data_IF_793485047315
#
_entry.id   IF_793485047315
#
_cell.length_a   1.000
_cell.length_b   1.000
_cell.length_c   1.000
_cell.angle_alpha   90.00
_cell.angle_beta   90.00
_cell.angle_gamma   90.00
#
_symmetry.space_group_name_H-M   'P 1'
#
loop_
_entity.id
_entity.type
_entity.pdbx_description
1 polymer ?
#
# COMPACT_ATOMS: atom_id res chain seq x y z
N UNK A 1 1.97 24.11 2.30
CA UNK A 1 0.83 24.09 3.17
C UNK A 1 0.28 22.98 3.11
N UNK A 2 -0.28 22.34 5.25
CA UNK A 2 -0.63 21.03 5.47
C UNK A 2 -1.54 20.83 4.20
N UNK A 3 -1.62 19.54 3.50
CA UNK A 3 -3.00 18.68 3.21
C UNK A 3 -3.28 18.14 3.73
N UNK A 4 -4.99 18.19 3.77
CA UNK A 4 -5.60 16.76 5.07
C UNK A 4 -6.75 16.45 3.77
N UNK A 5 -6.73 15.17 3.89
CA UNK A 5 -7.75 14.23 3.38
C UNK A 5 -8.92 13.69 4.38
N UNK A 6 -10.40 14.06 4.45
CA UNK A 6 -11.48 13.01 5.04
C UNK A 6 -11.57 12.07 4.22
N UNK A 7 -11.42 11.09 4.70
CA UNK A 7 -11.78 9.62 4.52
C UNK A 7 -13.29 9.79 5.25
N UNK A 8 -13.94 9.29 4.71
CA UNK A 8 -15.65 8.91 4.77
C UNK A 8 -16.03 7.06 5.11
N UNK A 9 -17.32 6.78 5.92
CA UNK A 9 -18.16 5.60 5.17
C UNK A 9 -19.55 5.97 5.34
N UNK A 10 -20.24 5.52 4.82
CA UNK A 10 -21.00 6.13 4.70
C UNK A 10 -21.98 7.56 5.03
N UNK A 11 -21.28 8.61 4.05
CA UNK A 11 -20.95 9.63 4.36
C UNK A 11 -20.58 10.36 5.63
N UNK A 12 -20.14 9.57 6.81
CA UNK A 12 -19.70 10.25 7.66
C UNK A 12 -18.27 10.48 7.90
N UNK A 13 -17.85 11.18 8.60
CA UNK A 13 -16.08 11.56 8.55
C UNK A 13 -15.83 9.88 9.57
N UNK A 14 -14.62 9.82 9.36
CA UNK A 14 -14.12 8.40 9.46
C UNK A 14 -12.60 8.94 10.19
N UNK A 15 -11.74 9.05 9.56
CA UNK A 15 -10.40 9.77 9.84
C UNK A 15 -10.00 10.85 8.63
N UNK A 16 -8.95 11.43 9.34
CA UNK A 16 -7.79 12.10 8.26
C UNK A 16 -6.74 11.62 7.99
N UNK A 17 -6.58 11.52 6.90
CA UNK A 17 -4.97 11.55 6.20
C UNK A 17 -4.28 12.86 5.98
N UNK A 18 -3.43 13.01 6.89
CA UNK A 18 -2.80 14.58 6.88
C UNK A 18 -1.53 14.43 6.31
N UNK A 19 -0.91 15.03 5.05
CA UNK A 19 0.06 15.27 4.56
C UNK A 19 0.87 16.21 4.89
N UNK A 20 1.85 16.10 5.35
CA UNK A 20 3.05 17.17 6.03
C UNK A 20 4.72 16.65 5.42
N UNK A 21 5.62 17.66 5.58
CA UNK A 21 7.30 17.94 5.60
C UNK A 21 7.65 17.21 6.78
N UNK A 22 6.99 17.41 7.54
CA UNK A 22 7.93 17.19 8.93
C UNK A 22 7.13 16.32 10.29
N UNK A 23 7.29 16.01 11.59
CA UNK A 23 6.54 15.34 12.33
C UNK A 23 6.27 16.66 13.17
N UNK A 24 6.38 17.98 12.95
CA UNK A 24 6.53 18.52 13.91
C UNK A 24 5.16 18.96 14.45
N UNK A 25 3.84 18.88 13.39
CA UNK A 25 2.73 18.86 13.51
C UNK A 25 1.90 17.75 14.34
N UNK A 26 2.58 16.47 14.30
CA UNK A 26 2.48 15.32 15.10
C UNK A 26 1.18 15.50 16.35
N UNK A 27 1.83 16.23 17.20
CA UNK A 27 1.25 16.62 18.49
C UNK A 27 -0.14 17.36 18.55
N UNK A 28 -0.23 18.58 17.14
CA UNK A 28 -1.24 19.01 17.08
C UNK A 28 -2.53 18.20 16.55
N UNK A 29 -2.02 17.36 15.91
CA UNK A 29 -2.87 16.73 15.19
C UNK A 29 -3.62 15.62 15.71
N UNK A 30 -2.44 14.67 16.61
CA UNK A 30 -2.57 14.40 17.43
C UNK A 30 -3.52 14.76 18.66
N UNK A 31 -3.79 15.81 18.98
CA UNK A 31 -4.51 16.33 19.98
C UNK A 31 -6.16 16.64 19.56
N UNK A 32 -6.48 16.84 18.19
CA UNK A 32 -7.76 16.86 17.73
C UNK A 32 -8.62 15.69 17.92
N UNK A 33 -7.76 14.24 18.75
CA UNK A 33 -8.49 13.12 18.73
C UNK A 33 -8.75 13.39 19.90
N UNK A 34 -8.81 14.21 20.71
CA UNK A 34 -9.43 14.51 22.33
C UNK A 34 -8.88 13.19 22.85
N UNK A 35 -7.63 13.05 22.62
CA UNK A 35 -6.95 11.43 23.73
C UNK A 35 -5.84 12.14 24.36
N UNK A 36 -6.12 12.23 25.70
CA UNK A 36 -5.01 13.00 26.61
C UNK A 36 -5.09 12.08 28.04
N UNK A 37 -3.66 11.62 29.01
CA UNK A 37 -3.43 11.09 29.94
C UNK A 37 -3.68 9.49 29.32
N UNK A 38 -3.75 9.43 28.47
CA UNK A 38 -3.44 7.53 28.21
C UNK A 38 -1.97 7.68 27.89
N UNK A 39 -1.99 5.80 27.65
CA UNK A 39 -0.51 5.27 27.33
C UNK A 39 -0.71 4.92 25.83
N UNK A 40 0.39 4.96 24.80
CA UNK A 40 0.69 5.03 23.53
C UNK A 40 1.75 4.13 23.49
N UNK A 41 1.57 3.17 22.25
CA UNK A 41 2.78 2.00 22.34
C UNK A 41 2.91 2.23 20.73
N UNK A 42 3.85 3.13 20.55
CA UNK A 42 4.44 2.83 19.32
C UNK A 42 5.29 1.42 18.97
N UNK A 43 4.77 1.26 17.90
CA UNK A 43 5.19 -0.06 16.96
C UNK A 43 6.00 -0.12 16.29
N UNK A 44 7.16 0.09 16.04
CA UNK A 44 8.17 0.10 14.41
C UNK A 44 8.70 -1.21 14.40
N UNK A 45 9.63 -1.53 13.57
CA UNK A 45 10.79 -2.28 13.47
C UNK A 45 11.99 -1.43 13.51
N UNK A 46 13.39 -2.40 13.44
CA UNK A 46 14.81 -2.55 13.82
C UNK A 46 15.16 -1.53 12.82
N UNK A 47 14.55 -1.11 11.40
CA UNK A 47 15.34 -0.34 10.37
C UNK A 47 14.58 1.19 10.57
N UNK A 48 13.36 1.68 11.29
CA UNK A 48 12.66 3.07 10.97
C UNK A 48 13.12 3.29 12.45
N UNK A 49 12.32 2.59 13.74
CA UNK A 49 13.09 3.12 14.96
C UNK A 49 14.16 3.52 15.01
N UNK A 50 15.12 3.29 14.71
CA UNK A 50 16.16 4.16 15.03
C UNK A 50 16.12 5.11 14.30
N UNK A 51 15.66 5.71 13.37
CA UNK A 51 16.03 7.08 12.69
C UNK A 51 14.16 7.93 13.25
N UNK A 52 13.39 7.15 13.55
CA UNK A 52 12.17 8.33 14.01
C UNK A 52 11.80 8.01 15.14
N UNK A 53 11.67 6.52 15.75
CA UNK A 53 11.02 6.39 17.71
C UNK A 53 11.12 7.81 18.25
N UNK A 54 12.28 8.31 18.44
CA UNK A 54 12.64 9.38 19.36
C UNK A 54 11.74 10.61 18.90
N UNK A 55 11.97 10.58 17.85
CA UNK A 55 11.44 11.94 17.43
C UNK A 55 9.85 12.03 17.62
N UNK A 56 9.32 10.87 17.08
CA UNK A 56 7.54 10.90 17.36
C UNK A 56 7.12 10.52 18.90
N UNK A 57 8.10 9.91 20.11
CA UNK A 57 8.11 9.77 21.23
C UNK A 57 8.12 11.33 21.61
N UNK A 58 8.70 12.25 21.00
CA UNK A 58 9.01 13.72 21.85
C UNK A 58 7.58 14.20 21.31
N UNK A 59 7.14 14.25 20.38
CA UNK A 59 5.89 14.46 20.09
C UNK A 59 4.69 14.21 20.58
N UNK A 60 4.70 13.00 20.88
CA UNK A 60 3.11 12.50 21.42
C UNK A 60 3.87 12.98 22.55
N UNK A 61 4.42 12.91 23.53
CA UNK A 61 5.00 13.06 24.65
C UNK A 61 4.37 14.48 24.90
N UNK A 62 3.99 15.52 24.15
CA UNK A 62 3.94 17.09 24.46
C UNK A 62 1.95 16.85 24.25
N UNK A 63 1.40 15.68 24.12
CA UNK A 63 -0.14 15.59 23.97
C UNK A 63 -0.38 14.91 25.90
N UNK A 64 0.60 15.03 26.97
CA UNK A 64 0.18 14.35 28.00
C UNK A 64 -0.29 12.98 28.44
N UNK A 65 0.43 12.20 27.10
CA UNK A 65 0.55 10.53 27.27
C UNK A 65 1.67 10.22 27.92
N UNK A 66 1.50 9.08 28.41
CA UNK A 66 2.64 7.94 28.64
C UNK A 66 2.78 7.44 26.95
N UNK A 67 4.13 7.29 26.62
CA UNK A 67 4.33 6.69 25.56
C UNK A 67 5.57 5.27 25.53
N UNK A 68 5.56 4.81 25.11
CA UNK A 68 5.90 3.26 25.14
C UNK A 68 6.49 2.97 23.80
N UNK A 69 7.49 1.99 23.52
CA UNK A 69 8.22 1.78 21.91
C UNK A 69 8.55 0.39 22.08
N UNK A 70 8.00 -0.97 21.24
CA UNK A 70 7.79 -1.69 21.10
C UNK A 70 8.57 -1.87 19.73
N UNK A 71 9.89 -2.73 19.56
CA UNK A 71 10.76 -2.90 18.13
C UNK A 71 10.91 -3.89 17.75
N UNK A 72 10.66 -4.88 16.52
CA UNK A 72 10.62 -5.97 16.16
C UNK A 72 11.56 -5.76 14.73
N UNK A 73 11.99 -7.36 14.92
CA UNK A 73 12.86 -7.27 13.65
C UNK A 73 12.36 -7.08 12.19
N UNK A 74 12.66 -6.15 11.37
CA UNK A 74 12.39 -5.63 10.15
C UNK A 74 12.07 -7.06 9.25
N UNK A 75 11.57 -6.59 8.10
CA UNK A 75 10.98 -7.82 6.96
C UNK A 75 10.08 -8.18 7.19
N UNK A 76 9.24 -8.75 5.93
CA UNK A 76 7.73 -9.74 5.80
C UNK A 76 8.10 -10.72 6.47
N UNK A 77 8.71 -11.76 6.95
CA UNK A 77 8.93 -12.94 7.58
C UNK A 77 8.17 -12.36 8.93
N UNK A 78 8.68 -11.41 9.43
CA UNK A 78 8.55 -10.79 10.86
C UNK A 78 6.97 -10.34 10.93
N UNK A 79 6.01 -10.22 9.72
CA UNK A 79 4.72 -10.03 9.56
C UNK A 79 3.91 -11.15 9.58
N UNK A 80 3.98 -11.93 11.05
CA UNK A 80 3.20 -12.87 11.47
C UNK A 80 2.75 -12.99 13.01
N UNK A 81 1.95 -14.10 13.28
CA UNK A 81 1.02 -13.80 14.31
C UNK A 81 2.00 -14.42 15.66
N UNK A 82 3.10 -15.07 15.77
CA UNK A 82 4.33 -14.48 16.67
C UNK A 82 4.81 -13.06 16.87
N UNK A 83 5.56 -12.18 16.03
CA UNK A 83 5.08 -11.17 16.29
C UNK A 83 3.88 -10.31 17.18
N UNK A 84 2.91 -10.71 16.58
CA UNK A 84 1.47 -10.10 17.26
C UNK A 84 1.66 -10.47 18.90
N UNK A 85 1.58 -11.72 19.09
CA UNK A 85 1.58 -12.18 21.02
C UNK A 85 2.78 -11.51 21.00
N UNK A 86 3.70 -11.11 20.96
CA UNK A 86 4.64 -10.48 21.53
C UNK A 86 4.83 -9.26 21.49
N UNK A 87 3.75 -8.68 20.91
CA UNK A 87 3.26 -6.71 21.14
C UNK A 87 2.29 -7.52 22.04
N UNK A 88 1.18 -8.50 21.94
CA UNK A 88 0.08 -8.36 23.38
C UNK A 88 1.24 -8.67 24.82
N UNK A 89 2.41 -9.37 24.51
CA UNK A 89 2.69 -9.70 25.70
C UNK A 89 2.92 -8.39 26.47
N UNK A 90 4.02 -7.58 25.53
CA UNK A 90 4.09 -6.28 25.67
C UNK A 90 3.45 -5.46 26.44
N UNK A 91 1.81 -5.46 25.57
CA UNK A 91 0.93 -4.41 25.96
C UNK A 91 0.42 -4.66 27.15
N UNK A 92 0.43 -6.02 27.87
CA UNK A 92 -0.05 -6.61 28.76
C UNK A 92 0.67 -6.33 30.12
N UNK A 93 2.23 -6.70 29.98
CA UNK A 93 2.92 -6.10 30.88
C UNK A 93 2.91 -4.79 31.49
N UNK A 94 2.67 -4.05 30.41
CA UNK A 94 2.71 -2.12 30.72
C UNK A 94 1.01 -2.12 30.95
N UNK A 95 0.39 -3.08 31.37
CA UNK A 95 -0.93 -2.85 31.88
C UNK A 95 -1.84 -2.01 30.81
N UNK A 96 -1.26 -1.93 29.43
CA UNK A 96 -2.58 -1.06 28.75
C UNK A 96 -3.96 -1.46 28.49
N UNK A 97 -5.06 -0.47 28.66
CA UNK A 97 -6.48 -1.03 28.87
C UNK A 97 -7.02 -0.65 27.10
N UNK A 98 -8.65 -0.30 27.59
CA UNK A 98 -9.06 -0.01 25.76
C UNK A 98 -9.34 1.17 25.61
N UNK A 99 -8.83 1.86 26.58
CA UNK A 99 -8.56 3.53 25.65
C UNK A 99 -7.50 4.28 25.60
N UNK A 100 -6.40 3.37 25.86
CA UNK A 100 -4.97 3.16 25.61
C UNK A 100 -4.83 3.29 23.66
N UNK A 101 -3.61 3.62 22.95
CA UNK A 101 -4.03 3.55 21.81
C UNK A 101 -2.21 2.99 21.25
N UNK A 102 -2.36 1.90 20.18
CA UNK A 102 -1.35 2.12 18.78
C UNK A 102 -0.67 3.23 18.25
N UNK A 103 0.51 3.06 17.73
CA UNK A 103 1.32 4.44 16.69
C UNK A 103 1.72 3.19 15.64
N UNK A 104 1.75 2.86 14.79
CA UNK A 104 2.39 2.68 13.81
C UNK A 104 3.24 2.99 12.88
N UNK A 105 4.16 2.78 13.53
CA UNK A 105 5.55 4.03 12.85
C UNK A 105 6.51 2.76 12.24
N UNK A 106 5.93 3.22 10.85
CA UNK A 106 6.66 2.18 9.83
C UNK A 106 6.56 1.72 8.54
N UNK A 107 7.18 0.87 7.48
CA UNK A 107 5.90 0.48 6.39
C UNK A 107 4.69 -0.57 6.61
N UNK A 108 4.30 -0.90 5.05
CA UNK A 108 3.29 -1.56 5.68
C UNK A 108 2.95 -2.80 5.97
N UNK A 109 4.19 -3.47 6.55
CA UNK A 109 4.27 -4.40 7.37
C UNK A 109 3.76 -4.07 8.79
N UNK A 110 4.61 -2.58 9.77
CA UNK A 110 4.79 -2.30 10.26
C UNK A 110 2.73 -1.92 10.82
N UNK A 111 2.30 -1.12 9.62
CA UNK A 111 0.93 -1.10 9.23
C UNK A 111 0.19 -1.93 9.57
N UNK A 112 0.18 -3.25 8.74
CA UNK A 112 -0.76 -4.15 8.51
C UNK A 112 -0.65 -5.18 10.09
N UNK A 113 -0.01 -5.08 10.60
CA UNK A 113 0.65 -5.73 12.03
C UNK A 113 0.00 -5.23 13.08
N UNK A 114 0.57 -4.04 13.37
CA UNK A 114 -0.22 -3.21 14.19
C UNK A 114 -2.06 -2.77 14.65
N UNK A 115 -2.22 -2.30 12.69
CA UNK A 115 -3.56 -2.31 13.02
C UNK A 115 -4.35 -3.67 13.19
N UNK A 116 -3.65 -5.01 12.68
CA UNK A 116 -4.27 -6.36 13.42
C UNK A 116 -4.27 -6.47 14.52
N UNK A 117 -3.08 -6.41 14.91
CA UNK A 117 -2.84 -6.27 16.64
C UNK A 117 -3.76 -5.44 17.24
N UNK A 118 -4.08 -4.14 16.81
CA UNK A 118 -5.58 -3.10 17.64
C UNK A 118 -6.66 -3.70 17.51
N UNK A 119 -6.99 -4.08 16.43
CA UNK A 119 -8.45 -4.68 16.07
C UNK A 119 -8.37 -6.27 17.03
N UNK A 120 -7.64 -6.38 17.46
CA UNK A 120 -7.62 -8.20 18.36
C UNK A 120 -7.41 -8.09 19.67
N UNK A 121 -6.48 -7.06 20.21
CA UNK A 121 -6.09 -6.39 21.76
C UNK A 121 -7.51 -6.01 22.06
N UNK A 122 -7.87 -7.27 23.40
CA UNK A 122 -8.77 -6.47 24.25
C UNK A 122 -10.20 -6.27 23.29
N UNK A 123 -10.54 -7.12 22.63
CA UNK A 123 -11.14 -7.04 20.79
C UNK A 123 -11.61 -6.01 20.62
N UNK A 124 -10.67 -4.85 20.73
CA UNK A 124 -10.15 -3.74 19.85
C UNK A 124 -9.71 -2.57 20.26
N UNK A 125 -9.12 -2.01 20.31
CA UNK A 125 -7.92 -0.58 20.66
C UNK A 125 -7.67 0.50 19.46
N UNK A 126 -8.01 1.44 19.92
CA UNK A 126 -7.90 2.72 18.55
C UNK A 126 -6.06 2.42 18.46
N UNK A 127 -5.72 2.92 16.92
CA UNK A 127 -4.59 3.52 16.59
C UNK A 127 -4.31 4.40 15.64
N UNK A 128 -3.32 4.63 15.46
CA UNK A 128 -3.05 6.26 14.62
C UNK A 128 -1.85 4.93 13.47
N UNK A 129 -1.55 5.56 12.15
CA UNK A 129 -0.61 5.32 11.26
C UNK A 129 0.07 6.19 10.96
N UNK A 130 1.46 5.79 11.15
CA UNK A 130 2.63 6.39 10.31
C UNK A 130 3.57 6.13 9.33
N UNK A 131 2.69 6.01 8.07
CA UNK A 131 3.69 5.42 7.01
C UNK A 131 5.05 5.88 6.49
N UNK A 132 5.94 5.00 6.84
CA UNK A 132 7.26 5.74 6.57
C UNK A 132 7.81 5.47 5.21
N UNK A 133 7.35 4.73 4.45
CA UNK A 133 7.31 4.08 3.28
C UNK A 133 6.37 4.73 2.40
N UNK A 134 6.82 4.62 0.34
CA UNK A 134 5.58 5.08 -0.09
C UNK A 134 4.82 4.33 -0.44
N UNK A 135 4.61 3.22 -0.61
CA UNK A 135 4.00 2.01 -0.51
C UNK A 135 2.84 2.11 0.31
N UNK A 136 3.89 2.24 1.92
CA UNK A 136 2.47 2.66 3.11
C UNK A 136 1.59 3.76 2.60
N UNK A 137 2.43 4.62 2.59
CA UNK A 137 1.98 6.35 2.23
C UNK A 137 0.61 6.71 1.39
N UNK A 138 0.99 5.62 0.40
CA UNK A 138 -0.08 5.65 -0.53
C UNK A 138 -0.90 4.78 -0.71
N UNK A 139 -0.52 3.31 0.07
CA UNK A 139 -1.44 2.16 -0.43
C UNK A 139 -2.20 2.08 1.01
N UNK A 140 -0.92 0.60 1.49
CA UNK A 140 -1.26 -0.08 2.59
C UNK A 140 -1.95 0.96 4.10
N UNK A 141 -1.98 1.93 4.37
CA UNK A 141 -2.43 2.79 5.24
C UNK A 141 -3.65 3.32 5.06
N UNK A 142 -4.41 3.12 4.02
CA UNK A 142 -5.66 3.57 3.21
C UNK A 142 -6.46 2.51 3.47
N UNK A 143 -7.98 2.42 3.77
CA UNK A 143 -8.83 1.70 4.04
C UNK A 143 -9.33 0.35 4.49
N UNK A 144 -8.09 0.50 5.80
CA UNK A 144 -8.19 -0.55 6.73
C UNK A 144 -8.09 -2.17 6.64
N UNK A 145 -7.47 -2.29 5.21
CA UNK A 145 -7.34 -3.66 5.40
C UNK A 145 -6.02 -4.15 6.05
N UNK A 146 -5.99 -4.34 7.65
CA UNK A 146 -5.13 -5.07 8.13
C UNK A 146 -4.77 -6.53 8.46
N UNK A 147 -3.35 -6.94 8.78
CA UNK A 147 -2.75 -8.61 8.51
C UNK A 147 -1.55 -8.67 8.44
N UNK A 148 -1.94 -10.09 8.79
CA UNK A 148 -0.43 -10.62 8.51
C UNK A 148 -0.64 -12.08 8.10
N UNK A 149 0.99 -12.35 7.53
CA UNK A 149 1.06 -13.78 7.23
C UNK A 149 0.92 -15.15 7.57
N UNK A 150 0.26 -15.91 7.35
CA UNK A 150 -0.01 -17.34 7.59
C UNK A 150 1.06 -18.45 7.09
N UNK A 151 1.90 -18.91 7.98
CA UNK A 151 3.19 -19.55 7.56
C UNK A 151 3.45 -19.27 6.00
N UNK A 152 3.16 -20.38 5.07
CA UNK A 152 3.72 -19.99 3.03
C UNK A 152 2.43 -18.72 2.69
N UNK A 153 1.54 -18.43 3.49
CA UNK A 153 0.57 -17.40 2.74
C UNK A 153 0.17 -15.89 3.42
N UNK A 154 0.64 -15.11 2.30
CA UNK A 154 0.52 -14.19 2.73
C UNK A 154 -0.92 -13.21 2.57
N UNK A 155 -1.11 -12.55 3.77
CA UNK A 155 -2.09 -11.51 4.18
C UNK A 155 -3.43 -12.38 4.68
N UNK A 156 -3.56 -13.74 5.31
CA UNK A 156 -4.39 -14.70 4.92
C UNK A 156 -5.06 -14.42 6.77
N UNK A 157 -5.11 -14.03 7.83
CA UNK A 157 -5.49 -13.08 8.73
C UNK A 157 -5.29 -12.05 8.99
N UNK A 158 -6.35 -11.32 9.13
CA UNK A 158 -6.81 -9.94 8.65
C UNK A 158 -8.16 -9.73 9.25
N UNK A 159 -8.22 -7.84 9.33
CA UNK A 159 -9.19 -7.49 10.04
C UNK A 159 -9.21 -6.24 9.14
N UNK A 160 -10.68 -6.03 8.72
CA UNK A 160 -11.06 -4.31 8.35
C UNK A 160 -10.77 -3.52 9.58
N UNK A 161 -9.94 -2.92 10.06
CA UNK A 161 -9.84 -1.91 11.18
C UNK A 161 -9.85 -0.35 10.59
N UNK A 162 -10.18 0.51 11.33
CA UNK A 162 -9.81 1.52 10.14
C UNK A 162 -8.69 2.24 11.45
N UNK A 163 -7.91 3.35 10.89
CA UNK A 163 -7.55 4.12 11.70
C UNK A 163 -7.84 5.14 12.41
N UNK A 164 -7.27 6.14 13.14
CA UNK A 164 -7.90 6.86 13.69
C UNK A 164 -7.19 8.53 13.40
N UNK A 165 -6.21 8.24 12.69
CA UNK A 165 -5.35 9.69 11.73
C UNK A 165 -4.44 8.59 10.71
N UNK A 166 -4.22 9.01 9.61
CA UNK A 166 -3.13 8.72 8.80
C UNK A 166 -2.03 9.92 9.08
N UNK A 167 -0.84 10.21 9.40
CA UNK A 167 -0.10 10.95 9.54
C UNK A 167 1.11 10.60 8.68
N UNK A 168 1.00 11.25 7.21
CA UNK A 168 2.38 11.63 6.36
C UNK A 168 3.54 12.40 6.63
N UNK A 169 4.66 12.31 7.01
CA UNK A 169 5.31 12.68 6.55
C UNK A 169 6.70 12.92 5.36
N UNK A 170 6.54 13.31 4.02
CA UNK A 170 7.30 13.04 3.31
C UNK A 170 8.49 13.32 3.03
N UNK A 171 8.95 14.00 4.24
CA UNK A 171 10.86 14.22 4.46
C UNK A 171 11.30 12.98 4.35
N UNK A 172 10.46 11.48 5.00
CA UNK A 172 11.15 10.50 5.38
C UNK A 172 11.64 9.37 4.28
N UNK A 173 10.42 9.73 3.02
CA UNK A 173 10.84 9.31 1.60
C UNK A 173 12.34 9.57 1.14
N UNK A 174 13.16 10.68 1.81
CA UNK A 174 14.14 10.64 1.17
C UNK A 174 15.70 9.30 2.18
N UNK A 175 15.54 9.30 3.04
CA UNK A 175 15.73 7.55 3.61
C UNK A 175 15.26 6.34 2.95
N UNK A 176 14.62 5.87 2.08
CA UNK A 176 14.79 5.17 1.36
C UNK A 176 15.47 4.79 0.03
N UNK A 177 15.95 3.59 0.12
CA UNK A 177 16.53 3.57 -1.44
C UNK A 177 15.64 3.62 -2.42
N UNK A 178 16.43 3.78 -3.25
CA UNK A 178 15.62 4.02 -4.59
C UNK A 178 14.57 2.75 -5.36
N UNK A 179 15.27 1.75 -5.03
CA UNK A 179 14.36 0.64 -5.46
C UNK A 179 13.09 0.43 -4.19
N UNK A 180 13.16 1.06 -2.78
CA UNK A 180 11.83 0.69 -2.24
C UNK A 180 10.58 2.11 -2.68
N UNK A 181 11.38 3.01 -2.84
CA UNK A 181 10.49 4.63 -3.56
C UNK A 181 10.14 3.46 -4.73
N UNK A 182 10.73 3.15 -5.58
CA UNK A 182 10.11 2.56 -7.05
C UNK A 182 8.99 1.59 -6.72
N UNK A 183 9.39 0.72 -5.65
CA UNK A 183 8.21 -0.05 -5.40
C UNK A 183 6.99 0.46 -5.32
N UNK A 184 6.74 1.72 -4.02
CA UNK A 184 5.37 2.27 -3.76
C UNK A 184 4.97 3.35 -5.36
N UNK A 185 5.93 3.34 -6.03
CA UNK A 185 5.85 4.24 -7.26
C UNK A 185 4.91 3.74 -8.28
N UNK A 186 4.75 2.22 -8.52
CA UNK A 186 4.45 1.60 -9.13
C UNK A 186 2.65 1.30 -8.98
N UNK A 187 2.57 1.62 -7.51
CA UNK A 187 0.99 1.40 -7.09
C UNK A 187 0.60 3.39 -7.33
N UNK A 188 1.50 4.15 -7.49
CA UNK A 188 1.11 5.23 -7.75
C UNK A 188 1.30 5.47 -9.52
N UNK A 189 1.33 5.16 -10.35
CA UNK A 189 1.30 4.80 -11.83
C UNK A 189 0.58 3.54 -12.13
N UNK A 190 -0.23 3.05 -11.22
CA UNK A 190 -1.22 2.30 -11.09
C UNK A 190 -2.81 2.97 -11.14
N UNK A 191 -2.28 3.43 -10.50
CA UNK A 191 -3.73 4.79 -10.12
C UNK A 191 -3.79 5.68 -11.12
N UNK A 192 -2.92 6.16 -11.31
CA UNK A 192 -3.07 7.05 -12.88
C UNK A 192 -3.86 6.23 -14.17
N UNK A 193 -3.25 4.83 -14.34
CA UNK A 193 -3.55 4.01 -15.23
C UNK A 193 -4.94 3.57 -15.32
N UNK A 194 -5.43 3.45 -13.76
CA UNK A 194 -6.91 3.01 -13.78
C UNK A 194 -7.98 4.02 -13.87
N UNK A 195 -8.31 5.00 -13.45
CA UNK A 195 -8.50 6.32 -12.86
C UNK A 195 -8.40 7.79 -13.27
N UNK A 196 -6.93 7.87 -13.46
CA UNK A 196 -7.00 9.45 -13.82
C UNK A 196 -6.22 9.74 -14.94
N UNK A 197 -5.99 9.80 -16.46
CA UNK A 197 -4.92 10.07 -17.26
C UNK A 197 -4.70 11.41 -16.95
N UNK A 198 -4.69 12.17 -16.96
CA UNK A 198 -4.44 13.81 -16.52
C UNK A 198 -3.19 13.31 -15.23
N UNK A 199 -3.41 12.38 -14.52
CA UNK A 199 -2.82 12.51 -13.49
C UNK A 199 -1.34 11.44 -13.96
N UNK A 200 -1.87 10.26 -14.93
CA UNK A 200 -0.90 9.37 -15.39
C UNK A 200 0.38 10.71 -16.15
N UNK A 201 -0.43 11.43 -16.77
CA UNK A 201 0.43 12.33 -17.94
C UNK A 201 1.17 13.16 -16.95
N UNK A 202 0.60 14.09 -15.90
CA UNK A 202 1.36 14.60 -14.89
C UNK A 202 2.37 13.89 -14.55
N UNK A 203 2.35 12.33 -13.96
CA UNK A 203 3.70 11.95 -13.36
C UNK A 203 4.58 11.97 -14.67
N UNK A 204 4.26 11.48 -15.77
CA UNK A 204 5.27 11.84 -16.72
C UNK A 204 6.31 13.01 -17.01
N UNK A 205 5.84 13.96 -17.00
CA UNK A 205 6.08 15.27 -17.20
C UNK A 205 6.98 15.99 -16.38
N UNK A 206 6.21 15.35 -14.94
CA UNK A 206 7.34 16.00 -13.69
C UNK A 206 8.05 14.95 -13.04
N UNK A 207 8.79 13.60 -14.24
CA UNK A 207 9.43 12.63 -13.75
C UNK A 207 10.73 13.41 -13.03
N UNK A 208 11.57 13.96 -13.50
CA UNK A 208 12.45 14.53 -12.91
C UNK A 208 12.31 15.25 -11.67
N UNK A 209 11.31 16.19 -11.71
CA UNK A 209 11.49 16.45 -9.99
C UNK A 209 11.00 15.72 -9.01
N UNK A 210 10.05 14.64 -9.45
CA UNK A 210 10.06 13.11 -8.21
C UNK A 210 11.30 12.42 -8.40
N UNK A 211 12.13 12.43 -9.11
CA UNK A 211 13.36 11.70 -9.19
C UNK A 211 13.98 12.53 -8.32
N UNK A 212 14.30 13.69 -8.39
CA UNK A 212 14.93 14.64 -7.26
C UNK A 212 14.19 14.71 -6.15
N UNK A 213 13.26 14.35 -5.65
CA UNK A 213 12.82 13.92 -4.19
C UNK A 213 12.02 15.90 -4.42
N UNK A 214 12.06 16.61 -5.21
CA UNK A 214 11.66 17.91 -5.27
C UNK A 214 10.20 17.87 -4.02
N UNK A 215 9.77 18.44 -2.83
CA UNK A 215 8.98 18.05 -2.09
C UNK A 215 7.41 18.73 -2.63
N UNK A 216 7.45 19.29 -3.09
CA UNK A 216 5.97 19.98 -4.35
C UNK A 216 5.87 18.93 -4.61
N UNK A 217 6.53 18.44 -5.76
CA UNK A 217 6.19 17.28 -6.55
C UNK A 217 5.54 16.08 -5.92
N UNK A 218 6.10 15.67 -4.66
CA UNK A 218 6.01 14.68 -4.01
C UNK A 218 4.59 14.84 -3.08
N UNK A 219 4.62 16.01 -2.82
CA UNK A 219 3.20 16.15 -2.07
C UNK A 219 2.03 16.10 -2.89
N UNK A 220 2.36 16.61 -3.95
CA UNK A 220 1.16 16.49 -5.04
C UNK A 220 0.97 15.33 -5.54
N UNK A 221 1.90 14.52 -5.68
CA UNK A 221 1.75 13.00 -6.25
C UNK A 221 0.76 12.82 -5.28
N UNK A 222 1.82 12.22 -4.08
CA UNK A 222 0.81 11.48 -2.72
C UNK A 222 -0.84 11.96 -2.45
N UNK A 223 -0.76 13.39 -2.52
CA UNK A 223 -2.02 13.87 -2.30
C UNK A 223 -3.31 13.15 -3.21
N UNK A 224 -2.71 13.27 -4.51
CA UNK A 224 -3.67 12.76 -5.82
C UNK A 224 -3.63 11.32 -5.71
N UNK A 225 -2.85 10.80 -5.39
CA UNK A 225 -2.70 8.92 -5.59
C UNK A 225 -3.44 8.48 -4.36
N UNK A 226 -4.13 9.42 -2.98
CA UNK A 226 -4.55 9.36 -1.86
C UNK A 226 -6.11 9.19 -2.00
N UNK A 227 -6.16 10.30 -2.94
CA UNK A 227 -7.71 10.89 -3.14
C UNK A 227 -8.36 10.20 -4.34
N UNK A 228 -7.21 9.78 -5.00
CA UNK A 228 -8.07 8.04 -5.92
C UNK A 228 -8.29 7.11 -5.24
N UNK A 229 -7.43 6.46 -4.16
CA UNK A 229 -7.49 5.31 -3.22
C UNK A 229 -8.42 5.50 -2.23
N UNK A 230 -8.60 6.81 -1.88
CA UNK A 230 -10.08 7.34 -1.00
C UNK A 230 -11.07 7.21 -1.74
N UNK A 231 -11.87 7.61 -2.93
CA UNK A 231 -12.80 7.42 -3.41
C UNK A 231 -13.12 6.08 -3.59
N UNK A 232 -12.56 5.12 -4.17
CA UNK A 232 -12.71 3.81 -4.46
C UNK A 232 -12.65 2.89 -2.77
N UNK A 233 -11.86 3.53 -2.29
CA UNK A 233 -12.43 2.67 -0.62
C UNK A 233 -13.55 3.07 -0.31
N UNK A 234 -14.06 4.19 -0.09
CA UNK A 234 -15.11 5.26 0.55
C UNK A 234 -16.42 4.42 -0.43
N UNK A 235 -16.21 4.61 -1.69
CA UNK A 235 -17.49 3.24 -2.57
C UNK A 235 -17.50 1.80 -2.33
N UNK A 236 -16.75 1.13 -2.08
CA UNK A 236 -16.09 -0.18 -1.72
C UNK A 236 -15.57 -0.25 -0.42
N UNK A 237 -15.86 0.17 0.63
CA UNK A 237 -15.28 -0.51 2.09
C UNK A 237 -14.39 -2.30 2.09
N UNK A 238 -15.51 -3.17 1.71
CA UNK A 238 -15.30 -4.36 1.85
C UNK A 238 -14.59 -5.14 0.61
N UNK A 239 -14.42 -4.22 -0.45
CA UNK A 239 -14.03 -5.13 -1.72
C UNK A 239 -14.64 -5.85 -2.18
N UNK A 240 -16.07 -5.87 -2.32
CA UNK A 240 -17.26 -6.62 -3.11
C UNK A 240 -17.29 -5.92 -4.48
N UNK A 241 -17.26 -4.73 -4.95
CA UNK A 241 -17.27 -3.96 -6.38
C UNK A 241 -15.35 -3.52 -6.94
N UNK A 242 -16.06 -2.13 -6.88
CA UNK A 242 -15.19 -1.44 -7.74
C UNK A 242 -13.71 -1.29 -6.87
N UNK A 243 -13.66 -1.51 -5.99
CA UNK A 243 -12.20 -1.70 -5.17
C UNK A 243 -11.50 -3.03 -5.43
N UNK A 244 -12.05 -4.06 -6.60
CA UNK A 244 -11.15 -4.40 -7.32
C UNK A 244 -10.25 -3.73 -8.12
N UNK A 245 -10.88 -2.92 -8.74
CA UNK A 245 -9.72 -2.09 -9.68
C UNK A 245 -8.32 -2.14 -9.36
N UNK A 246 -8.19 -1.97 -8.26
CA UNK A 246 -7.25 -1.33 -7.45
C UNK A 246 -5.95 -2.74 -8.08
N UNK A 247 -6.84 -3.82 -7.81
CA UNK A 247 -5.62 -4.94 -8.16
C UNK A 247 -5.44 -4.86 -9.96
N UNK A 248 -5.34 -4.02 -10.27
CA UNK A 248 -5.03 -3.64 -12.03
C UNK A 248 -3.20 -4.35 -11.84
N UNK A 249 -2.85 -5.36 -12.28
CA UNK A 249 -1.92 -6.25 -12.03
C UNK A 249 -1.45 -7.04 -11.26
N UNK A 250 -2.47 -7.25 -10.33
CA UNK A 250 -1.95 -7.95 -9.29
C UNK A 250 -2.40 -9.44 -9.83
N UNK A 251 -3.46 -9.63 -10.44
CA UNK A 251 -3.42 -11.23 -10.70
C UNK A 251 -2.07 -11.89 -11.37
N UNK A 252 -1.26 -11.86 -12.35
CA UNK A 252 -0.28 -11.83 -12.82
C UNK A 252 1.01 -11.74 -12.25
N UNK A 253 1.10 -10.22 -11.34
CA UNK A 253 2.12 -9.76 -10.42
C UNK A 253 2.32 -10.56 -8.94
N UNK A 254 1.40 -10.78 -8.58
CA UNK A 254 1.48 -12.09 -7.73
C UNK A 254 2.35 -13.37 -7.43
N UNK A 255 1.60 -13.79 -9.01
CA UNK A 255 1.84 -15.08 -9.76
C UNK A 255 3.48 -15.14 -9.70
N UNK A 256 3.85 -14.28 -10.49
CA UNK A 256 5.60 -13.93 -10.57
C UNK A 256 6.25 -13.14 -9.78
N UNK A 257 5.82 -12.45 -8.27
CA UNK A 257 6.21 -12.43 -7.02
C UNK A 257 6.10 -14.12 -6.04
N UNK A 258 5.87 -15.05 -6.52
CA UNK A 258 6.06 -15.60 -5.66
C UNK A 258 6.64 -16.96 -6.72
N UNK A 259 6.42 -16.96 -7.85
CA UNK A 259 7.15 -17.75 -8.65
C UNK A 259 9.22 -17.20 -8.25
N UNK A 260 8.65 -16.00 -8.50
CA UNK A 260 10.59 -15.14 -8.29
C UNK A 260 10.76 -15.74 -6.78
N UNK A 261 10.21 -16.67 -5.86
CA UNK A 261 10.41 -16.02 -4.22
C UNK A 261 10.68 -15.27 -4.04
N UNK A 262 10.17 -14.26 -4.09
CA UNK A 262 10.24 -12.58 -3.30
C UNK A 262 11.69 -12.18 -3.39
N UNK A 263 12.34 -12.31 -4.16
CA UNK A 263 13.44 -11.59 -5.07
C UNK A 263 13.07 -10.10 -5.62
N UNK A 264 12.34 -10.22 -6.23
CA UNK A 264 11.66 -8.84 -6.74
C UNK A 264 10.80 -7.91 -6.08
N UNK A 265 10.83 -6.96 -5.68
CA UNK A 265 10.15 -6.09 -4.54
C UNK A 265 8.24 -6.13 -5.41
N UNK A 266 7.25 -6.27 -4.23
CA UNK A 266 6.24 -5.94 -4.81
C UNK A 266 5.52 -5.02 -5.93
N UNK A 267 6.30 -3.70 -5.54
CA UNK A 267 5.97 -2.98 -7.29
C UNK A 267 6.25 -3.31 -8.59
N UNK A 268 7.47 -3.97 -8.48
CA UNK A 268 8.00 -4.81 -9.79
C UNK A 268 7.30 -5.88 -10.29
N UNK A 269 6.99 -6.53 -9.21
CA UNK A 269 6.02 -7.83 -9.91
C UNK A 269 4.72 -7.17 -10.46
N UNK A 270 4.12 -5.99 -9.35
CA UNK A 270 2.85 -5.55 -9.85
C UNK A 270 2.88 -4.81 -11.62
N UNK A 271 3.84 -4.33 -11.64
CA UNK A 271 4.72 -3.34 -13.09
C UNK A 271 4.58 -4.80 -14.13
N UNK A 272 5.19 -5.75 -13.66
CA UNK A 272 5.07 -6.97 -14.96
C UNK A 272 3.88 -7.37 -15.23
N UNK A 273 3.34 -7.29 -14.13
CA UNK A 273 1.64 -7.71 -13.99
C UNK A 273 0.51 -6.68 -15.06
N UNK A 274 1.09 -5.53 -14.88
CA UNK A 274 0.41 -4.24 -15.56
C UNK A 274 0.67 -4.48 -16.77
N UNK A 275 1.75 -4.87 -17.17
CA UNK A 275 2.24 -4.50 -18.86
C UNK A 275 2.13 -6.12 -19.06
N UNK A 276 1.42 -7.55 -18.99
CA UNK A 276 0.81 -8.08 -19.40
C UNK A 276 -0.69 -8.23 -19.50
N UNK A 277 -1.09 -7.42 -18.35
CA UNK A 277 -2.67 -6.91 -18.48
C UNK A 277 -3.11 -5.80 -19.79
N UNK A 278 -2.19 -5.00 -19.93
CA UNK A 278 -1.92 -3.91 -20.71
C UNK A 278 -2.09 -4.44 -21.98
N UNK A 279 -1.07 -5.45 -22.39
CA UNK A 279 -1.14 -6.58 -23.22
C UNK A 279 -2.34 -7.04 -24.01
N UNK A 280 -2.99 -7.53 -22.99
CA UNK A 280 -4.25 -8.35 -23.46
C UNK A 280 -5.58 -7.00 -23.67
N UNK A 281 -5.49 -5.79 -23.09
CA UNK A 281 -6.14 -4.77 -23.46
C UNK A 281 -5.90 -3.90 -24.99
N UNK A 282 -4.51 -4.09 -25.26
CA UNK A 282 -4.16 -3.74 -26.82
C UNK A 282 -4.75 -5.10 -27.81
N UNK A 283 -4.75 -6.09 -27.55
CA UNK A 283 -5.06 -7.31 -28.44
C UNK A 283 -6.62 -7.84 -28.17
N UNK A 284 -7.39 -6.75 -27.61
CA UNK A 284 -8.69 -6.49 -27.38
C UNK A 284 -9.31 -5.19 -28.28
N UNK A 285 -8.05 -4.55 -28.95
CA UNK A 285 -8.04 -2.89 -29.44
C UNK A 285 -8.99 -1.62 -28.44
N UNK A 286 -8.78 -1.95 -27.48
CA UNK A 286 -9.02 -0.93 -26.16
C UNK A 286 -7.77 0.03 -26.14
N UNK A 287 -6.49 -0.45 -26.22
CA UNK A 287 -5.77 0.21 -25.78
C UNK A 287 -5.05 0.29 -27.18
N UNK A 288 -4.48 1.29 -28.12
CA UNK A 288 -3.24 1.06 -29.17
C UNK A 288 -2.22 1.07 -28.88
N UNK A 289 -1.39 0.31 -29.97
CA UNK A 289 0.29 -0.18 -29.46
C UNK A 289 1.07 1.04 -29.39
N UNK A 290 0.68 2.39 -29.29
CA UNK A 290 1.64 3.27 -29.51
C UNK A 290 1.43 3.66 -27.69
N UNK A 291 0.14 3.84 -27.05
CA UNK A 291 -0.08 3.72 -25.30
C UNK A 291 0.53 3.13 -25.29
N UNK A 292 0.33 1.81 -25.39
CA UNK A 292 1.19 0.69 -24.60
C UNK A 292 2.61 1.08 -24.82
N UNK A 293 3.51 1.24 -25.78
CA UNK A 293 4.78 1.66 -25.89
C UNK A 293 4.83 2.96 -24.56
N UNK A 294 4.41 4.27 -24.90
CA UNK A 294 4.21 5.34 -23.75
C UNK A 294 3.69 4.59 -22.48
N UNK A 295 3.41 3.73 -22.15
CA UNK A 295 3.68 3.12 -20.76
C UNK A 295 4.63 2.34 -20.53
N UNK A 296 4.93 1.57 -21.80
CA UNK A 296 6.82 0.49 -20.99
C UNK A 296 7.42 1.53 -21.00
N UNK A 297 7.55 2.61 -21.83
CA UNK A 297 8.75 3.82 -21.22
C UNK A 297 8.55 4.52 -20.28
N UNK A 298 6.71 4.88 -19.85
CA UNK A 298 6.88 5.20 -18.33
C UNK A 298 7.53 4.68 -17.45
N UNK A 299 7.25 3.04 -17.32
CA UNK A 299 8.20 2.24 -16.41
C UNK A 299 9.14 2.10 -16.67
N UNK A 300 9.99 1.73 -17.93
CA UNK A 300 11.84 2.42 -18.24
C UNK A 300 12.38 3.49 -17.40
N UNK A 301 11.27 4.72 -17.82
CA UNK A 301 11.74 6.14 -16.92
C UNK A 301 12.02 5.63 -15.87
N UNK A 302 11.01 5.25 -14.95
CA UNK A 302 11.51 5.27 -13.57
C UNK A 302 12.58 3.76 -13.07
N UNK A 303 12.93 2.92 -13.82
CA UNK A 303 13.60 1.96 -13.56
C UNK A 303 13.25 1.10 -13.31
N UNK A 304 11.88 0.12 -13.69
CA UNK A 304 10.86 -0.53 -13.49
C UNK A 304 11.97 -2.21 -14.14
N UNK A 305 11.65 -2.86 -14.37
CA UNK A 305 12.26 -4.17 -14.82
C UNK A 305 10.67 -4.30 -16.16
N UNK A 306 10.78 -4.40 -17.18
CA UNK A 306 9.84 -4.60 -18.37
C UNK A 306 9.61 -5.90 -18.55
N UNK A 307 10.70 -6.48 -18.04
CA UNK A 307 10.96 -8.43 -18.14
C UNK A 307 11.57 -9.13 -17.16
N UNK A 308 11.48 -10.47 -17.28
CA UNK A 308 11.87 -11.28 -16.05
C UNK A 308 12.05 -12.44 -16.78
N UNK A 309 13.33 -13.24 -16.05
CA UNK A 309 13.56 -14.56 -16.85
C UNK A 309 13.80 -15.68 -15.90
N UNK A 310 13.52 -17.35 -15.85
CA UNK A 310 13.58 -17.99 -14.95
C UNK A 310 12.37 -18.25 -14.39
N UNK A 311 11.02 -18.00 -15.18
CA UNK A 311 9.73 -18.96 -14.79
C UNK A 311 9.52 -18.46 -16.50
N UNK A 312 8.10 -19.65 -16.46
CA UNK A 312 7.02 -19.81 -17.75
C UNK A 312 6.12 -19.28 -17.49
N UNK A 313 5.43 -19.11 -18.35
CA UNK A 313 3.47 -18.62 -18.62
C UNK A 313 2.60 -19.70 -18.39
N UNK A 314 3.02 -21.16 -18.53
CA UNK A 314 2.34 -21.93 -17.88
C UNK A 314 2.49 -22.12 -16.41
N UNK A 315 3.49 -21.90 -15.49
CA UNK A 315 3.57 -21.64 -13.89
C UNK A 315 2.94 -20.64 -13.44
N UNK A 316 3.09 -19.31 -14.29
CA UNK A 316 2.22 -18.26 -13.97
C UNK A 316 0.85 -18.30 -13.58
N UNK A 317 0.08 -18.81 -15.19
CA UNK A 317 -1.11 -19.14 -14.96
C UNK A 317 -1.40 -19.87 -13.88
N UNK A 318 -0.74 -21.13 -13.74
CA UNK A 318 -1.31 -21.81 -12.75
C UNK A 318 -1.64 -21.40 -11.47
N UNK A 319 -0.45 -21.06 -10.83
CA UNK A 319 -0.04 -20.05 -9.86
C UNK A 319 -1.21 -19.00 -9.69
N UNK A 320 -1.68 -17.80 -10.17
CA UNK A 320 -2.44 -17.11 -10.47
C UNK A 320 -4.31 -17.48 -10.22
N UNK A 321 -4.15 -18.71 -10.84
CA UNK A 321 -5.43 -19.59 -10.07
C UNK A 321 -5.43 -20.12 -8.74
N UNK A 322 -4.24 -20.03 -8.14
CA UNK A 322 -4.49 -20.91 -6.39
C UNK A 322 -4.61 -19.08 -5.84
N UNK A 323 -4.83 -18.36 -5.81
CA UNK A 323 -4.82 -17.23 -4.68
C UNK A 323 -6.25 -16.64 -5.25
N UNK A 324 -6.35 -16.13 -4.27
CA UNK A 324 -8.13 -16.73 -3.63
C UNK A 324 -8.83 -15.64 -4.46
N UNK A 325 -8.71 -15.03 -5.45
CA UNK A 325 -9.58 -13.67 -5.98
C UNK A 325 -10.40 -14.98 -7.23
N UNK A 326 -10.46 -15.98 -7.24
CA UNK A 326 -11.93 -16.91 -7.50
C UNK A 326 -13.08 -16.72 -7.19
N UNK A 327 -14.25 -15.73 -7.65
CA UNK A 327 -15.79 -15.59 -7.50
C UNK A 327 -16.21 -16.82 -8.35
N UNK A 328 -16.95 -17.89 -7.85
CA UNK A 328 -17.52 -18.85 -8.14
C UNK A 328 -16.66 -19.69 -9.58
N UNK A 329 -15.08 -19.63 -9.21
CA UNK A 329 -14.57 -20.28 -10.15
C UNK A 329 -13.90 -19.28 -11.43
N UNK A 330 -13.86 -18.50 -11.32
CA UNK A 330 -13.83 -17.46 -12.18
C UNK A 330 -12.58 -16.37 -11.85
N UNK A 331 -11.36 -16.12 -12.65
CA UNK A 331 -10.87 -15.21 -12.18
C UNK A 331 -11.19 -13.91 -12.47
N UNK A 332 -11.09 -12.60 -11.33
CA UNK A 332 -11.33 -11.16 -11.52
C UNK A 332 -10.47 -10.74 -11.87
N UNK A 333 -10.07 -10.60 -13.33
CA UNK A 333 -9.10 -9.55 -14.01
C UNK A 333 -9.50 -8.45 -14.32
N UNK A 334 -8.48 -7.54 -13.84
CA UNK A 334 -8.42 -5.80 -14.32
C UNK A 334 -7.86 -5.45 -15.86
N UNK A 335 -8.47 -4.96 -16.55
CA UNK A 335 -7.80 -4.17 -17.43
C UNK A 335 -8.39 -3.23 -18.19
N UNK A 336 -7.81 -2.27 -18.97
CA UNK A 336 -7.80 -0.85 -19.14
C UNK A 336 -8.92 -1.23 -20.47
N UNK A 337 -10.19 -0.05 -20.49
CA UNK A 337 -10.86 0.49 -21.81
C UNK A 337 -10.24 1.25 -22.20
N UNK A 338 -9.37 2.69 -21.49
CA UNK A 338 -8.38 4.06 -22.13
C UNK A 338 -7.46 3.76 -20.98
N UNK A 339 -6.36 5.01 -21.28
CA UNK A 339 -5.57 5.29 -19.87
C UNK A 339 -6.77 6.04 -18.98
N UNK A 340 -6.09 5.78 -17.73
CA UNK A 340 -7.63 6.61 -16.76
C UNK A 340 -8.94 5.41 -16.93
N UNK A 341 -9.08 4.60 -17.24
CA UNK A 341 -10.46 4.12 -17.33
C UNK A 341 -9.81 2.91 -17.17
N UNK A 342 -10.51 2.25 -16.22
CA UNK A 342 -10.39 0.39 -15.81
C UNK A 342 -11.81 -0.35 -15.48
N UNK A 343 -11.66 -1.45 -15.93
CA UNK A 343 -13.09 -2.37 -15.75
C UNK A 343 -12.74 -3.75 -14.99
N UNK A 344 -13.66 -4.52 -14.51
CA UNK A 344 -13.33 -5.68 -14.27
C UNK A 344 -13.75 -6.62 -15.50
N UNK A 345 -13.30 -8.15 -15.89
CA UNK A 345 -13.41 -8.66 -16.37
C UNK A 345 -13.08 -10.07 -16.14
N UNK A 346 -14.17 -10.98 -16.41
CA UNK A 346 -14.34 -12.33 -15.90
C UNK A 346 -14.05 -13.22 -17.09
N UNK A 347 -13.94 -12.96 -18.33
CA UNK A 347 -13.95 -14.37 -19.25
C UNK A 347 -12.18 -13.95 -20.25
N UNK A 348 -10.97 -13.75 -19.21
CA UNK A 348 -9.76 -13.85 -19.48
C UNK A 348 -9.54 -14.88 -19.42
N UNK A 349 -9.42 -15.54 -20.57
CA UNK A 349 -8.60 -16.92 -20.97
C UNK A 349 -7.26 -16.68 -20.77
N UNK A 350 -6.69 -18.51 -20.35
CA UNK A 350 -5.52 -18.80 -19.96
C UNK A 350 -4.49 -18.86 -21.34
N UNK A 351 -5.32 -18.60 -22.73
CA UNK A 351 -4.39 -18.40 -24.03
C UNK A 351 -3.94 -17.19 -23.97
N UNK A 352 -5.04 -16.26 -23.63
CA UNK A 352 -4.87 -14.68 -23.64
C UNK A 352 -3.95 -14.01 -22.51
N UNK A 353 -3.82 -14.90 -21.47
CA UNK A 353 -2.91 -14.58 -20.69
C UNK A 353 -1.61 -15.33 -20.91
N UNK A 354 -1.35 -16.21 -20.81
CA UNK A 354 -0.33 -16.79 -21.96
C UNK A 354 0.64 -16.15 -23.22
N UNK A 355 -0.63 -15.40 -23.65
CA UNK A 355 0.22 -14.67 -24.77
C UNK A 355 0.68 -13.46 -24.51
N UNK A 356 -0.33 -12.51 -23.59
CA UNK A 356 0.16 -11.36 -23.03
C UNK A 356 1.20 -11.47 -21.96
N UNK A 357 1.66 -12.95 -21.54
CA UNK A 357 2.60 -13.26 -20.63
C UNK A 357 4.07 -13.18 -21.37
N UNK A 358 4.00 -13.10 -22.74
CA UNK A 358 5.42 -13.66 -23.81
C UNK A 358 5.95 -12.04 -23.84
N UNK A 359 5.13 -10.76 -23.69
CA UNK A 359 5.71 -9.54 -23.67
C UNK A 359 6.67 -9.49 -22.29
N UNK A 360 6.54 -10.27 -21.12
CA UNK A 360 7.43 -9.80 -19.85
C UNK A 360 8.23 -11.04 -19.56
N UNK A 361 7.92 -12.39 -20.36
CA UNK A 361 8.78 -13.46 -20.06
C UNK A 361 10.27 -13.45 -21.21
N UNK A 362 11.37 -13.47 -20.36
CA UNK A 362 12.59 -13.91 -21.69
C UNK A 362 12.88 -15.19 -21.35
#
# INVERSE_FOLDING_TARGET
>A
MSKCINVKYEGKPLYNIVIEQSFDKLAEEFDKLGVTGRKLCIVSDSNVAPLYAKHIEEQLLKTGNKVFTFVFEAGEANKNLDTVEDVYEFLIKNHFDRKDMLVALGGGVVGDLTGFTAATYLRGISFIQVPTSLLAQVDSSIGGKTGVDFRAYKNMVGAFYQPKLVYMNISVLQSLSRRLFNSGFGEIIKHGLIKDADYYNWLRVNATKIKDMDADALEYMIYVSCNIKREVVEKDPKEKGDRALLNYGHTLGHAIEKLMNFTLYHGECVTLGMIAALRISVNRGYISQKEYEDVLDMFKLYGFPVTVSGINADDVVKVSKSDKKMDAGKIKFILLNSIGNAYIDYDVSDIEMKDALKSVLN
#
